data_IF_719814353187
#
_entry.id   IF_719814353187
#
_cell.length_a   1.000
_cell.length_b   1.000
_cell.length_c   1.000
_cell.angle_alpha   90.00
_cell.angle_beta   90.00
_cell.angle_gamma   90.00
#
_symmetry.space_group_name_H-M   'P 1'
#
loop_
_entity.id
_entity.type
_entity.pdbx_description
1 polymer ?
#
# COMPACT_ATOMS: atom_id res chain seq x y z
N UNK A 1 62.64 2.09 1.13
CA UNK A 1 63.54 0.67 0.52
C UNK A 1 63.33 -0.21 1.21
N UNK A 2 61.88 -1.84 1.19
CA UNK A 2 61.55 -1.27 -0.30
C UNK A 2 59.50 -1.76 -0.24
N UNK A 3 59.21 -0.78 -1.53
CA UNK A 3 58.22 -2.19 -2.17
C UNK A 3 58.43 -2.95 -2.84
N UNK A 4 57.25 -4.01 -3.14
CA UNK A 4 56.84 -5.27 -4.42
C UNK A 4 55.78 -5.04 -4.31
N UNK A 5 55.38 -4.20 -5.78
CA UNK A 5 54.93 -4.86 -6.48
C UNK A 5 54.60 -6.33 -6.83
N UNK A 6 53.43 -6.42 -7.54
CA UNK A 6 52.02 -6.29 -8.28
C UNK A 6 51.32 -7.66 -8.65
N UNK A 7 50.19 -7.69 -8.34
CA UNK A 7 49.13 -8.54 -10.01
C UNK A 7 47.47 -8.51 -9.39
N UNK A 8 47.24 -8.52 -10.09
CA UNK A 8 46.01 -8.00 -10.97
C UNK A 8 44.52 -9.31 -10.84
N UNK A 9 43.09 -8.57 -10.73
CA UNK A 9 41.70 -9.21 -11.33
C UNK A 9 41.56 -10.14 -10.43
N UNK A 10 40.03 -9.96 -10.24
CA UNK A 10 38.94 -10.43 -10.86
C UNK A 10 37.99 -9.86 -10.22
N UNK A 11 37.05 -9.18 -10.94
CA UNK A 11 35.98 -8.79 -10.69
C UNK A 11 34.47 -9.79 -10.43
N UNK A 12 33.65 -9.77 -9.52
CA UNK A 12 32.55 -10.23 -9.69
C UNK A 12 31.85 -8.87 -9.20
N UNK A 13 30.78 -8.51 -10.19
CA UNK A 13 29.30 -7.69 -9.81
C UNK A 13 28.45 -9.03 -9.86
N UNK A 14 28.37 -9.85 -8.90
CA UNK A 14 27.09 -10.32 -8.71
C UNK A 14 26.78 -10.51 -7.19
N UNK A 15 26.14 -9.89 -6.91
CA UNK A 15 25.34 -10.69 -5.55
C UNK A 15 23.51 -9.59 -5.99
N UNK A 16 23.50 -10.63 -7.32
CA UNK A 16 21.98 -10.96 -7.65
C UNK A 16 21.44 -11.69 -6.74
N UNK A 17 20.85 -11.03 -5.54
CA UNK A 17 20.31 -12.10 -4.06
C UNK A 17 18.85 -12.68 -5.23
N UNK A 18 19.39 -13.92 -5.82
CA UNK A 18 18.37 -14.71 -5.72
C UNK A 18 17.50 -14.66 -4.64
N UNK A 19 16.04 -13.40 -4.51
CA UNK A 19 15.03 -13.79 -3.58
C UNK A 19 14.35 -15.16 -4.00
N UNK A 20 14.91 -16.21 -3.45
CA UNK A 20 14.04 -17.42 -3.44
C UNK A 20 12.56 -16.99 -2.42
N UNK A 21 11.45 -16.90 -3.91
CA UNK A 21 10.45 -16.70 -3.47
C UNK A 21 9.64 -18.29 -2.96
N UNK A 22 10.30 -18.31 -1.70
CA UNK A 22 9.21 -19.80 -1.67
C UNK A 22 7.81 -19.04 -1.22
N UNK A 23 7.14 -19.44 -2.21
CA UNK A 23 5.87 -18.92 -2.45
C UNK A 23 4.77 -20.21 -1.17
N UNK A 24 4.87 -19.96 -0.14
CA UNK A 24 3.94 -20.02 0.96
C UNK A 24 2.93 -18.92 0.54
N UNK A 25 2.04 -19.96 0.16
CA UNK A 25 0.11 -19.26 -0.26
C UNK A 25 -0.43 -18.68 0.94
N UNK A 26 0.76 -17.73 1.76
CA UNK A 26 0.56 -17.23 2.79
C UNK A 26 -0.61 -16.41 2.87
N UNK A 27 -2.02 -16.48 3.11
CA UNK A 27 -3.12 -15.20 2.60
C UNK A 27 -2.45 -13.89 2.66
N UNK A 28 -1.52 -13.31 1.80
CA UNK A 28 -1.09 -12.01 1.93
C UNK A 28 -2.33 -11.15 2.83
N UNK A 29 -2.27 -10.07 3.54
CA UNK A 29 -3.19 -9.13 3.89
C UNK A 29 -3.21 -7.92 2.21
N UNK A 30 -4.54 -7.53 1.57
CA UNK A 30 -4.45 -7.16 0.69
C UNK A 30 -5.59 -6.17 0.74
N UNK A 31 -5.22 -4.39 0.40
CA UNK A 31 -6.41 -3.80 0.19
C UNK A 31 -6.35 -3.33 -0.72
N UNK A 32 -7.97 -2.70 -1.79
CA UNK A 32 -7.98 -2.44 -2.95
C UNK A 32 -9.34 -1.70 -2.71
N UNK A 33 -9.19 -0.77 -4.22
CA UNK A 33 -10.13 0.15 -4.31
C UNK A 33 -10.93 0.23 -5.83
N UNK A 34 -11.78 0.40 -6.07
CA UNK A 34 -12.65 0.56 -7.11
C UNK A 34 -13.55 1.58 -7.56
N UNK A 35 -13.52 2.28 -8.53
CA UNK A 35 -13.10 2.32 -9.76
C UNK A 35 -11.97 3.28 -9.51
N UNK A 36 -10.47 3.34 -9.74
CA UNK A 36 -9.63 4.16 -10.02
C UNK A 36 -9.32 4.55 -11.05
N UNK A 37 -9.68 5.56 -12.00
CA UNK A 37 -10.19 6.56 -11.49
C UNK A 37 -11.31 6.84 -10.69
N UNK A 38 -12.01 7.43 -9.81
CA UNK A 38 -13.11 7.47 -9.21
C UNK A 38 -13.62 8.83 -9.74
N UNK A 39 -15.23 8.79 -10.27
CA UNK A 39 -16.35 9.92 -10.17
C UNK A 39 -16.89 10.12 -9.50
N UNK A 40 -17.41 9.26 -8.48
CA UNK A 40 -18.28 9.70 -7.40
C UNK A 40 -18.08 8.20 -6.40
N UNK A 41 -18.54 7.18 -6.54
CA UNK A 41 -18.64 6.06 -5.76
C UNK A 41 -17.67 5.31 -5.93
N UNK A 42 -16.38 5.11 -4.65
CA UNK A 42 -15.45 4.62 -4.60
C UNK A 42 -16.03 3.10 -3.88
N UNK A 43 -15.36 2.08 -3.94
CA UNK A 43 -15.33 0.48 -3.34
C UNK A 43 -13.77 0.68 -2.62
N UNK A 44 -14.08 0.30 -1.54
CA UNK A 44 -12.62 -0.21 -0.81
C UNK A 44 -12.92 -2.05 -0.27
N UNK A 45 -12.11 -2.86 -0.22
CA UNK A 45 -11.93 -3.70 0.16
C UNK A 45 -10.38 -4.31 0.52
N UNK A 46 -10.81 -5.73 1.88
CA UNK A 46 -9.69 -6.18 2.40
C UNK A 46 -9.54 -7.05 2.01
N UNK A 47 -8.79 -8.07 1.77
CA UNK A 47 -8.61 -9.55 2.42
C UNK A 47 -7.39 -9.94 3.17
N UNK A 48 -7.76 -11.68 3.61
CA UNK A 48 -6.56 -11.89 4.01
C UNK A 48 -7.09 -11.49 5.45
N UNK A 49 -7.71 -11.26 5.84
CA UNK A 49 -8.37 -10.99 7.02
C UNK A 49 -9.92 -11.64 8.03
N UNK A 50 -9.86 -12.31 8.92
CA UNK A 50 -11.52 -12.55 9.51
C UNK A 50 -12.37 -12.12 10.12
N UNK A 51 -11.87 -11.08 10.92
CA UNK A 51 -12.41 -10.57 11.12
C UNK A 51 -12.10 -8.71 11.33
N UNK A 52 -13.10 -7.53 10.94
CA UNK A 52 -12.47 -6.41 10.66
C UNK A 52 -12.95 -5.39 11.46
N UNK A 53 -11.95 -5.16 12.15
CA UNK A 53 -12.76 -3.53 12.94
C UNK A 53 -11.19 -2.57 13.10
N UNK A 54 -11.80 -1.91 11.78
CA UNK A 54 -10.73 -1.06 11.52
C UNK A 54 -11.62 0.62 11.06
N UNK A 55 -10.22 1.21 10.88
CA UNK A 55 -10.87 2.93 10.17
C UNK A 55 -10.35 3.13 8.68
N UNK A 56 -11.27 3.46 8.07
CA UNK A 56 -10.20 4.35 6.55
C UNK A 56 -10.21 5.61 7.07
N UNK A 57 -8.57 6.31 6.40
CA UNK A 57 -8.13 7.24 7.05
C UNK A 57 -8.20 8.13 5.56
N UNK A 58 -8.61 9.01 4.81
CA UNK A 58 -8.91 10.02 3.68
C UNK A 58 -8.28 11.03 3.86
N UNK A 59 -7.25 10.91 3.08
CA UNK A 59 -6.98 12.47 3.36
C UNK A 59 -6.00 12.87 1.52
N UNK A 60 -5.69 14.00 1.57
CA UNK A 60 -5.11 14.40 0.40
C UNK A 60 -4.05 14.53 0.25
N UNK A 61 -3.08 14.81 -0.64
CA UNK A 61 -1.91 14.99 -1.21
C UNK A 61 -0.86 15.64 0.01
N UNK A 62 -1.42 16.78 0.92
CA UNK A 62 -0.98 17.53 1.89
C UNK A 62 -0.32 16.39 3.19
N UNK A 63 -0.91 15.94 3.07
CA UNK A 63 -1.74 14.52 4.58
C UNK A 63 -2.79 15.17 4.81
N UNK A 64 -3.22 16.03 4.66
CA UNK A 64 -4.79 16.41 5.38
C UNK A 64 -5.65 15.82 5.60
N UNK A 65 -5.88 14.95 6.72
CA UNK A 65 -7.36 14.69 7.19
C UNK A 65 -8.77 14.97 6.59
N UNK A 66 -8.94 14.39 5.49
CA UNK A 66 -10.26 14.44 4.63
C UNK A 66 -12.11 14.40 5.71
N UNK A 67 -11.59 13.16 5.74
CA UNK A 67 -12.45 12.22 6.33
C UNK A 67 -11.88 10.66 7.17
N UNK A 68 -12.84 10.49 7.89
CA UNK A 68 -12.37 8.69 9.17
C UNK A 68 -13.88 7.60 8.49
N UNK A 69 -13.72 6.77 7.71
CA UNK A 69 -14.90 5.99 7.74
C UNK A 69 -14.66 4.45 8.75
N UNK A 70 -15.46 4.63 9.73
CA UNK A 70 -15.59 3.15 9.93
C UNK A 70 -15.61 1.46 9.09
N UNK A 71 -14.99 1.14 9.27
CA UNK A 71 -14.74 -0.48 8.51
C UNK A 71 -15.07 -1.44 9.28
N UNK A 72 -16.34 -2.37 9.49
CA UNK A 72 -16.79 -3.32 10.08
C UNK A 72 -17.03 -4.49 9.46
N UNK A 73 -16.65 -4.22 8.23
CA UNK A 73 -17.05 -5.50 7.20
C UNK A 73 -15.67 -5.27 6.08
N UNK A 74 -15.55 -6.78 5.31
CA UNK A 74 -14.36 -7.03 4.39
C UNK A 74 -14.78 -6.10 3.69
N UNK A 75 -16.13 -4.60 2.63
CA UNK A 75 -15.49 -4.09 1.90
C UNK A 75 -17.02 -2.96 2.58
N UNK A 76 -16.54 -1.39 2.15
CA UNK A 76 -16.72 -0.35 2.87
C UNK A 76 -16.68 0.03 1.27
N UNK A 77 -18.07 1.39 1.26
CA UNK A 77 -18.44 2.18 0.05
C UNK A 77 -18.04 3.66 0.49
N UNK A 78 -17.32 4.20 0.23
CA UNK A 78 -17.19 5.67 -0.08
C UNK A 78 -17.58 6.88 -0.89
N UNK A 79 -18.21 7.50 -0.65
CA UNK A 79 -18.83 8.49 -1.49
C UNK A 79 -17.74 9.42 -1.46
N UNK A 80 -17.21 9.86 -2.71
CA UNK A 80 -16.19 11.12 -3.24
C UNK A 80 -16.95 12.24 -4.12
N UNK A 81 -18.08 11.71 -4.51
CA UNK A 81 -19.15 12.77 -5.31
C UNK A 81 -18.80 14.53 -4.68
N UNK A 82 -18.52 14.64 -3.16
CA UNK A 82 -18.12 15.70 -2.80
C UNK A 82 -16.74 15.97 -2.23
N UNK A 83 -16.02 15.52 -3.10
CA UNK A 83 -14.47 15.55 -3.21
C UNK A 83 -14.24 16.52 -4.06
N UNK A 84 -12.96 17.17 -3.77
CA UNK A 84 -12.44 18.20 -5.04
C UNK A 84 -11.66 17.04 -5.89
N UNK A 85 -11.36 17.25 -7.68
CA UNK A 85 -11.43 16.43 -8.38
C UNK A 85 -9.14 16.66 -7.85
N UNK A 86 -8.49 15.83 -8.02
CA UNK A 86 -7.66 15.58 -7.09
C UNK A 86 -7.06 14.17 -7.05
N UNK A 87 -6.03 14.03 -6.27
CA UNK A 87 -5.21 12.98 -5.64
C UNK A 87 -5.59 12.91 -4.19
N UNK A 88 -5.83 11.32 -3.57
CA UNK A 88 -6.00 11.28 -2.64
C UNK A 88 -4.96 10.34 -1.69
N UNK A 89 -5.25 10.05 -0.80
CA UNK A 89 -4.88 8.54 -0.11
C UNK A 89 -5.61 7.67 0.94
N UNK A 90 -6.02 6.69 0.55
CA UNK A 90 -6.90 6.50 1.20
C UNK A 90 -5.86 4.97 2.47
N UNK A 91 -6.26 5.28 3.71
CA UNK A 91 -5.04 4.71 4.51
C UNK A 91 -5.83 3.87 5.83
N UNK A 92 -5.79 2.54 5.43
CA UNK A 92 -6.68 1.21 5.96
C UNK A 92 -5.77 1.33 7.92
N UNK A 93 -6.33 1.11 9.01
CA UNK A 93 -5.99 1.01 9.78
C UNK A 93 -7.02 0.26 11.19
N UNK A 94 -6.74 -1.09 11.49
CA UNK A 94 -7.18 -2.20 12.05
C UNK A 94 -7.12 -2.11 13.50
N UNK A 95 -7.62 -2.22 14.45
CA UNK A 95 -7.53 -2.66 15.91
C UNK A 95 -6.46 -3.49 16.39
N UNK A 96 -5.56 -3.94 15.16
CA UNK A 96 -4.40 -5.30 15.41
C UNK A 96 -3.18 -4.23 15.14
N UNK A 97 -3.24 -2.97 14.90
CA UNK A 97 -2.12 -2.18 14.29
C UNK A 97 -2.04 -2.63 12.55
N UNK A 98 -2.35 -3.35 12.29
CA UNK A 98 -2.37 -3.75 10.65
C UNK A 98 -2.47 -2.36 9.72
N UNK A 99 -1.79 -2.22 8.56
CA UNK A 99 -2.10 -1.03 7.65
C UNK A 99 -1.75 -0.91 6.60
N UNK A 100 -2.80 -0.15 5.65
CA UNK A 100 -2.64 -0.82 4.40
C UNK A 100 -2.74 0.70 3.76
N UNK A 101 -2.41 1.21 2.39
CA UNK A 101 -2.27 2.74 2.14
C UNK A 101 -2.73 2.15 0.42
N UNK A 102 -3.59 3.54 -0.33
CA UNK A 102 -3.71 3.05 -1.67
C UNK A 102 -3.80 4.65 -1.73
N UNK A 103 -3.32 4.72 -2.90
CA UNK A 103 -3.59 5.80 -4.03
C UNK A 103 -4.78 6.06 -4.75
N UNK A 104 -5.69 7.19 -4.94
CA UNK A 104 -6.65 7.52 -5.24
C UNK A 104 -7.08 8.65 -6.12
N UNK A 105 -7.40 8.31 -7.17
CA UNK A 105 -7.53 9.80 -7.93
C UNK A 105 -8.98 9.98 -8.76
N UNK A 106 -9.12 11.28 -7.78
CA UNK A 106 -10.58 12.06 -8.25
C UNK A 106 -10.78 12.20 -9.19
N UNK A 107 -11.65 12.18 -10.36
CA UNK A 107 -11.75 13.14 -11.71
C UNK A 107 -11.96 13.99 -11.36
#
# INVERSE_FOLDING_TARGET
>A
MSDPTTVTQTGIKDDNVAASSVIDEEVSFEIAAYPNPVDGILNVSVRGIEEVDAALYIMDLSGKLISIQEMKTTAVTVDMSSYASGTYMIRYKDVQGRTGSLKITRK
#
